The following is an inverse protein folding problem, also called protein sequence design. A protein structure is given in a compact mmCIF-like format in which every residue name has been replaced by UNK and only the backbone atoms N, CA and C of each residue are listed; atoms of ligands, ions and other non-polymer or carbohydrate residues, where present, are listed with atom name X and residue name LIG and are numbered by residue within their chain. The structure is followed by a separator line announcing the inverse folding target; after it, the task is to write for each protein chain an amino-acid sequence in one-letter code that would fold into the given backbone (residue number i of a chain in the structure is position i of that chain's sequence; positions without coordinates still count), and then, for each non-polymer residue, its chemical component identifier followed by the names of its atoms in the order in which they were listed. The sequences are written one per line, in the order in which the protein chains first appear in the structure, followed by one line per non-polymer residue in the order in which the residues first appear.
data_IF_437833292014
#
_entry.id   IF_437833292014
#
_cell.length_a   1.000
_cell.length_b   1.000
_cell.length_c   1.000
_cell.angle_alpha   90.00
_cell.angle_beta   90.00
_cell.angle_gamma   90.00
#
_symmetry.space_group_name_H-M   'P 1'
#
loop_
_entity.id
_entity.type
_entity.pdbx_description
1 polymer ?
#
# COMPACT_ATOMS: atom_id res chain seq x y z
N UNK A 1 -2.56 -17.05 18.67
CA UNK A 1 -3.14 -16.57 17.66
C UNK A 1 -3.88 -15.21 17.69
N UNK A 2 -3.54 -14.00 17.23
CA UNK A 2 -3.53 -13.05 17.29
C UNK A 2 -2.79 -11.69 16.56
N UNK A 3 -1.78 -12.62 16.52
CA UNK A 3 -0.14 -11.14 15.66
C UNK A 3 -1.49 -10.35 14.93
N UNK A 4 -1.86 -10.38 14.23
CA UNK A 4 -2.36 -9.48 13.39
C UNK A 4 -2.69 -8.05 13.78
N UNK A 5 -4.15 -8.38 14.90
CA UNK A 5 -4.10 -7.13 15.29
C UNK A 5 -3.48 -6.59 16.19
N UNK A 6 -2.88 -7.48 17.13
CA UNK A 6 -1.58 -7.18 18.35
C UNK A 6 -0.47 -6.06 17.30
N UNK A 7 -0.31 -6.60 15.91
CA UNK A 7 0.84 -6.36 15.65
C UNK A 7 0.45 -4.62 15.43
N UNK A 8 -0.78 -4.68 14.45
CA UNK A 8 -1.10 -3.38 13.62
C UNK A 8 -2.42 -2.60 14.67
N UNK A 9 -2.61 -3.04 15.96
CA UNK A 9 -3.95 -2.10 15.88
C UNK A 9 -3.55 -0.61 16.41
N UNK A 10 -2.09 0.07 16.68
CA UNK A 10 -2.14 1.09 16.30
C UNK A 10 -1.72 2.19 14.94
N UNK A 11 -1.22 1.11 14.08
CA UNK A 11 -1.52 1.34 12.84
C UNK A 11 -2.84 1.98 12.03
N UNK A 12 -3.66 0.66 12.17
CA UNK A 12 -5.25 0.93 11.90
C UNK A 12 -5.93 2.73 12.45
N UNK A 13 -5.44 2.46 14.40
CA UNK A 13 -6.07 3.46 15.13
C UNK A 13 -5.26 4.94 14.14
N UNK A 14 -4.04 5.34 13.82
CA UNK A 14 -3.15 5.91 13.22
C UNK A 14 -4.01 6.93 11.97
N UNK A 15 -4.19 5.50 11.16
CA UNK A 15 -5.08 5.54 9.65
C UNK A 15 -6.53 6.27 9.82
N UNK A 16 -7.37 5.93 10.69
CA UNK A 16 -8.39 6.15 10.55
C UNK A 16 -8.44 8.04 11.22
N UNK A 17 -7.36 7.87 12.21
CA UNK A 17 -7.09 9.22 12.49
C UNK A 17 -6.87 10.44 11.94
N UNK A 18 -5.45 10.59 11.21
CA UNK A 18 -5.37 10.58 9.68
C UNK A 18 -6.05 10.73 8.81
N UNK A 19 -6.82 10.04 8.51
CA UNK A 19 -8.05 10.11 7.67
C UNK A 19 -8.96 11.39 7.59
N UNK A 20 -9.79 11.49 9.03
CA UNK A 20 -10.64 12.46 9.91
C UNK A 20 -10.04 13.75 9.74
N UNK A 21 -8.53 13.76 9.76
CA UNK A 21 -7.91 14.71 10.19
C UNK A 21 -7.67 15.68 8.72
N UNK A 22 -7.29 14.58 7.81
CA UNK A 22 -7.61 15.14 6.41
C UNK A 22 -8.71 16.37 5.88
N UNK A 23 -9.78 15.44 6.16
CA UNK A 23 -11.22 16.08 5.92
C UNK A 23 -11.29 16.98 6.99
N UNK A 24 -10.78 17.37 8.17
CA UNK A 24 -11.18 18.40 9.15
C UNK A 24 -10.61 19.49 8.35
N UNK A 25 -9.44 19.38 7.98
CA UNK A 25 -8.31 20.20 7.53
C UNK A 25 -8.62 20.76 6.07
N UNK A 26 -9.10 20.09 5.78
CA UNK A 26 -9.24 20.13 3.85
C UNK A 26 -8.05 20.04 3.13
N UNK A 27 -6.93 18.97 3.68
CA UNK A 27 -5.86 18.60 3.17
C UNK A 27 -5.82 17.30 2.51
N UNK A 28 -4.78 17.22 1.46
CA UNK A 28 -4.52 15.91 0.94
C UNK A 28 -4.50 14.73 1.96
N UNK A 29 -4.76 13.57 1.80
CA UNK A 29 -5.01 12.29 2.45
C UNK A 29 -3.13 11.46 2.74
N UNK A 30 -2.94 11.18 3.26
CA UNK A 30 -1.06 11.02 3.54
C UNK A 30 -1.04 9.78 2.40
N UNK A 31 -1.89 9.29 1.64
CA UNK A 31 -1.88 7.83 0.84
C UNK A 31 -3.12 8.42 -0.18
N UNK A 32 -2.57 8.60 -1.42
CA UNK A 32 -3.58 8.75 -2.60
C UNK A 32 -3.83 7.38 -3.78
N UNK A 33 -4.41 7.85 -4.96
CA UNK A 33 -4.85 6.36 -5.32
C UNK A 33 -3.17 6.26 -6.76
N UNK A 34 -2.54 7.49 -6.91
CA UNK A 34 -1.12 6.94 -7.30
C UNK A 34 -0.10 5.90 -6.56
N UNK A 35 -0.32 5.89 -5.26
CA UNK A 35 0.34 4.92 -4.09
C UNK A 35 -0.06 3.97 -4.06
N UNK A 36 -1.78 4.01 -4.41
CA UNK A 36 -2.42 2.48 -4.29
C UNK A 36 -1.49 1.41 -5.82
N UNK A 37 -1.65 2.71 -7.45
CA UNK A 37 -1.18 1.72 -8.99
C UNK A 37 -0.36 1.59 -8.37
N UNK A 38 1.08 2.02 -8.05
CA UNK A 38 2.41 1.53 -8.48
C UNK A 38 2.65 0.41 -7.71
N UNK A 39 2.30 -0.11 -6.60
CA UNK A 39 2.44 -1.73 -6.16
C UNK A 39 2.08 -2.67 -6.58
N UNK A 40 0.66 -2.21 -7.32
CA UNK A 40 -0.09 -3.04 -8.32
C UNK A 40 0.64 -3.64 -9.19
N UNK A 41 1.10 -2.57 -9.88
CA UNK A 41 2.08 -2.32 -11.09
C UNK A 41 3.42 -3.24 -10.42
N UNK A 42 3.86 -3.09 -9.99
CA UNK A 42 5.33 -3.97 -8.88
C UNK A 42 4.82 -5.13 -8.46
N UNK A 43 3.88 -5.29 -8.05
CA UNK A 43 3.56 -6.88 -7.64
C UNK A 43 2.97 -7.87 -8.86
N UNK A 44 2.92 -7.22 -10.19
CA UNK A 44 2.05 -7.69 -11.48
C UNK A 44 3.62 -8.00 -11.98
N UNK A 45 4.91 -7.19 -11.98
CA UNK A 45 6.35 -7.66 -12.83
C UNK A 45 6.80 -8.42 -11.69
N UNK A 46 6.69 -8.67 -10.68
CA UNK A 46 7.36 -9.53 -9.95
C UNK A 46 6.74 -10.62 -9.82
N UNK A 47 5.59 -10.95 -10.11
CA UNK A 47 4.55 -12.07 -10.32
C UNK A 47 5.31 -12.80 -11.69
N UNK A 48 5.77 -11.84 -12.74
CA UNK A 48 6.08 -12.55 -13.80
C UNK A 48 6.90 -12.97 -13.62
N UNK A 49 7.87 -12.16 -13.18
CA UNK A 49 9.41 -12.16 -13.05
C UNK A 49 9.95 -14.06 -12.26
N UNK A 50 8.81 -13.95 -11.18
CA UNK A 50 8.41 -15.14 -10.21
C UNK A 50 8.11 -16.24 -11.28
N UNK A 51 7.13 -16.16 -12.05
CA UNK A 51 6.98 -17.64 -13.11
C UNK A 51 7.93 -17.55 -14.21
N UNK A 52 9.08 -16.90 -14.79
CA UNK A 52 9.82 -16.67 -15.27
C UNK A 52 11.09 -17.39 -14.98
N UNK A 53 11.34 -17.70 -13.39
CA UNK A 53 12.76 -18.08 -13.18
C UNK A 53 13.52 -17.08 -12.21
N UNK A 54 12.84 -15.82 -12.11
CA UNK A 54 12.96 -14.68 -11.17
C UNK A 54 14.17 -13.89 -12.52
N UNK A 55 13.79 -13.89 -13.23
CA UNK A 55 14.42 -13.02 -14.74
C UNK A 55 13.85 -11.74 -14.36
N UNK A 56 14.71 -10.43 -14.77
CA UNK A 56 14.41 -9.14 -15.01
C UNK A 56 12.74 -8.80 -15.62
N UNK A 57 11.86 -8.18 -14.82
CA UNK A 57 10.77 -7.46 -15.73
C UNK A 57 10.55 -6.17 -15.41
N UNK A 58 10.39 -5.48 -16.59
CA UNK A 58 10.26 -3.83 -15.68
C UNK A 58 8.43 -4.26 -15.80
N UNK A 59 8.77 -2.69 -14.90
CA UNK A 59 7.80 -2.47 -13.81
C UNK A 59 7.25 -1.86 -14.80
N UNK A 60 5.82 -2.00 -15.41
CA UNK A 60 4.65 -1.57 -16.32
C UNK A 60 4.42 0.49 -15.96
N UNK A 61 4.22 1.26 -16.73
CA UNK A 61 4.45 2.92 -16.21
C UNK A 61 2.85 3.02 -16.05
#
# INVERSE_FOLDING_TARGET
LWFFLERYNQAFINQVISFVDAINNDTETAVGAIDGLRPVLMAKAATESCRNGGVYVKVEE
#
